data_IF_933309618202
#
_entry.id   IF_933309618202
#
_cell.length_a   1.000
_cell.length_b   1.000
_cell.length_c   1.000
_cell.angle_alpha   90.00
_cell.angle_beta   90.00
_cell.angle_gamma   90.00
#
_symmetry.space_group_name_H-M   'P 1'
#
loop_
_entity.id
_entity.type
_entity.pdbx_description
1 polymer ?
#
# COMPACT_ATOMS: atom_id res chain seq x y z
N UNK A 1 35.84 -26.81 -17.86
CA UNK A 1 35.63 -26.04 -17.29
C UNK A 1 35.02 -25.80 -16.00
N UNK A 2 35.50 -24.96 -14.81
CA UNK A 2 35.05 -25.25 -13.49
C UNK A 2 33.71 -24.88 -13.16
N UNK A 3 32.73 -26.04 -12.47
CA UNK A 3 31.56 -25.73 -12.38
C UNK A 3 31.31 -24.21 -11.62
N UNK A 4 30.03 -23.55 -11.28
CA UNK A 4 29.88 -22.00 -10.53
C UNK A 4 29.93 -22.86 -9.94
N UNK A 5 30.71 -22.05 -8.31
CA UNK A 5 30.62 -22.13 -6.85
C UNK A 5 28.78 -22.09 -6.73
N UNK A 6 28.25 -22.50 -5.71
CA UNK A 6 26.67 -22.33 -5.39
C UNK A 6 26.57 -20.95 -5.15
N UNK A 7 27.37 -19.99 -4.56
CA UNK A 7 27.18 -18.61 -4.39
C UNK A 7 27.18 -17.91 -5.22
N UNK A 8 27.81 -17.99 -6.60
CA UNK A 8 28.17 -17.90 -7.56
C UNK A 8 26.70 -17.47 -8.12
N UNK A 9 26.55 -18.85 -8.38
CA UNK A 9 24.93 -19.14 -9.03
C UNK A 9 23.73 -18.21 -8.24
N UNK A 10 23.96 -18.50 -7.51
CA UNK A 10 22.43 -17.83 -6.33
C UNK A 10 22.96 -16.16 -6.69
N UNK A 11 24.02 -15.93 -6.81
CA UNK A 11 24.27 -14.01 -7.00
C UNK A 11 23.81 -14.25 -8.64
N UNK A 12 23.90 -14.56 -9.19
CA UNK A 12 24.08 -14.43 -11.13
C UNK A 12 21.91 -14.26 -10.86
N UNK A 13 21.42 -15.74 -10.32
CA UNK A 13 20.10 -15.89 -10.53
C UNK A 13 19.15 -14.83 -9.50
N UNK A 14 19.34 -13.72 -8.70
CA UNK A 14 19.33 -13.22 -7.93
C UNK A 14 19.57 -11.56 -8.68
N UNK A 15 20.37 -11.37 -9.57
CA UNK A 15 20.03 -10.24 -10.42
C UNK A 15 19.93 -10.25 -11.80
N UNK A 16 19.22 -11.92 -11.85
CA UNK A 16 18.62 -12.18 -13.59
C UNK A 16 16.98 -11.39 -13.29
N UNK A 17 16.89 -11.05 -14.46
CA UNK A 17 14.95 -10.99 -14.68
C UNK A 17 13.43 -11.92 -14.52
N UNK A 18 12.58 -12.00 -13.92
CA UNK A 18 11.56 -13.39 -14.28
C UNK A 18 11.92 -13.78 -15.12
N UNK A 19 11.87 -13.16 -16.36
CA UNK A 19 11.50 -14.18 -17.70
C UNK A 19 12.81 -14.49 -17.75
N UNK A 20 13.98 -14.06 -17.52
CA UNK A 20 15.52 -15.32 -18.19
C UNK A 20 15.73 -16.45 -17.49
N UNK A 21 15.06 -16.03 -15.86
CA UNK A 21 15.14 -17.16 -14.75
C UNK A 21 14.15 -18.32 -15.37
N UNK A 22 13.26 -17.92 -16.18
CA UNK A 22 12.09 -19.11 -16.30
C UNK A 22 12.45 -19.41 -17.49
N UNK A 23 13.34 -19.16 -18.42
CA UNK A 23 13.64 -19.61 -19.55
C UNK A 23 15.13 -20.44 -19.19
N UNK A 24 15.62 -20.12 -18.19
CA UNK A 24 16.64 -21.09 -17.53
C UNK A 24 16.50 -22.17 -16.95
N UNK A 25 14.90 -22.07 -16.33
CA UNK A 25 14.38 -22.52 -15.38
C UNK A 25 13.90 -24.06 -16.43
N UNK A 26 13.34 -23.69 -17.45
CA UNK A 26 13.03 -24.34 -18.49
C UNK A 26 14.20 -25.92 -18.81
N UNK A 27 14.93 -24.77 -19.56
CA UNK A 27 15.94 -25.34 -20.52
C UNK A 27 17.54 -26.15 -19.76
N UNK A 28 17.08 -25.85 -18.27
CA UNK A 28 18.28 -26.21 -17.40
C UNK A 28 17.83 -26.62 -15.96
N UNK A 29 17.13 -28.40 -15.97
CA UNK A 29 16.49 -29.18 -14.66
C UNK A 29 17.30 -29.07 -13.55
N UNK A 30 18.84 -28.72 -14.00
CA UNK A 30 19.88 -28.68 -12.95
C UNK A 30 20.20 -27.78 -12.04
N UNK A 31 18.82 -26.61 -12.10
CA UNK A 31 19.24 -25.01 -12.05
C UNK A 31 17.64 -25.25 -10.38
N UNK A 32 16.62 -26.15 -11.11
CA UNK A 32 15.83 -26.01 -10.59
C UNK A 32 15.44 -26.09 -8.93
N UNK A 33 16.08 -26.45 -8.15
CA UNK A 33 15.95 -26.71 -7.11
C UNK A 33 16.33 -25.13 -6.40
N UNK A 34 17.28 -24.36 -7.09
CA UNK A 34 18.20 -23.61 -6.62
C UNK A 34 17.25 -21.98 -7.04
N UNK A 35 16.95 -21.93 -7.93
CA UNK A 35 15.55 -20.82 -7.99
C UNK A 35 14.67 -21.20 -7.62
N UNK A 36 14.01 -22.06 -7.17
CA UNK A 36 12.92 -22.04 -6.30
C UNK A 36 13.19 -21.52 -5.14
N UNK A 37 14.54 -21.19 -4.73
CA UNK A 37 14.58 -20.84 -3.16
C UNK A 37 14.86 -19.85 -2.71
N UNK A 38 15.27 -18.78 -4.38
CA UNK A 38 15.60 -17.92 -4.50
C UNK A 38 14.33 -16.67 -4.88
N UNK A 39 14.38 -15.74 -3.67
CA UNK A 39 13.44 -14.83 -4.31
C UNK A 39 13.42 -13.88 -5.35
N UNK A 40 12.30 -13.29 -6.22
CA UNK A 40 12.68 -12.59 -7.30
C UNK A 40 13.03 -11.28 -6.96
N UNK A 41 13.42 -10.12 -7.78
CA UNK A 41 13.26 -8.91 -7.71
C UNK A 41 12.37 -8.33 -9.27
N UNK A 42 10.97 -8.34 -9.07
CA UNK A 42 10.12 -7.52 -9.88
C UNK A 42 10.13 -5.73 -9.92
N UNK A 43 9.82 -5.44 -10.86
CA UNK A 43 10.18 -3.72 -11.33
C UNK A 43 7.86 -4.03 -11.24
N UNK A 44 7.62 -4.68 -11.57
CA UNK A 44 6.00 -4.67 -11.11
C UNK A 44 5.43 -5.83 -11.26
N UNK A 45 4.29 -6.11 -10.18
CA UNK A 45 3.54 -6.96 -10.31
C UNK A 45 2.06 -6.46 -9.73
N UNK A 46 0.73 -6.71 -10.64
CA UNK A 46 -0.38 -6.53 -10.18
C UNK A 46 -1.24 -7.62 -10.18
N UNK A 47 -1.99 -7.79 -9.00
CA UNK A 47 -3.19 -8.74 -8.82
C UNK A 47 -4.13 -8.49 -8.66
N UNK A 48 -5.33 -8.67 -9.23
CA UNK A 48 -6.38 -8.22 -9.68
C UNK A 48 -7.54 -9.46 -9.52
N UNK A 49 -8.35 -9.79 -8.58
CA UNK A 49 -8.96 -10.75 -8.05
C UNK A 49 -10.60 -10.74 -7.78
N UNK A 50 -11.26 -11.05 -8.60
CA UNK A 50 -13.08 -11.06 -8.49
C UNK A 50 -13.59 -12.85 -7.96
N UNK A 51 -14.69 -12.59 -8.06
CA UNK A 51 -15.35 -13.84 -7.50
C UNK A 51 -15.45 -14.57 -8.99
N UNK A 52 -15.00 -14.03 -10.08
CA UNK A 52 -15.10 -15.06 -11.60
C UNK A 52 -13.82 -14.95 -11.95
N UNK A 53 -12.68 -14.51 -11.54
CA UNK A 53 -11.51 -14.68 -12.14
C UNK A 53 -10.39 -13.65 -11.54
N UNK A 54 -8.99 -14.22 -11.30
CA UNK A 54 -7.67 -13.68 -10.88
C UNK A 54 -7.09 -13.36 -12.04
N UNK A 55 -6.58 -12.41 -12.04
CA UNK A 55 -5.27 -11.92 -13.40
C UNK A 55 -4.27 -11.39 -12.55
N UNK A 56 -3.16 -11.99 -12.94
CA UNK A 56 -2.05 -11.15 -12.44
C UNK A 56 -1.07 -10.96 -13.75
N UNK A 57 -0.39 -9.97 -13.85
CA UNK A 57 0.90 -9.20 -14.60
C UNK A 57 1.85 -9.03 -13.64
N UNK A 58 2.79 -10.05 -14.23
CA UNK A 58 4.09 -9.87 -13.72
C UNK A 58 5.56 -10.11 -14.96
N UNK A 59 5.74 -8.79 -14.91
CA UNK A 59 6.73 -7.92 -16.16
C UNK A 59 5.77 -8.33 -17.55
N UNK A 60 6.87 -9.11 -18.52
CA UNK A 60 5.91 -9.55 -19.48
C UNK A 60 4.94 -10.31 -19.59
N UNK A 61 4.14 -10.85 -18.33
CA UNK A 61 3.09 -12.04 -18.33
C UNK A 61 2.21 -11.59 -17.81
N UNK A 62 1.06 -12.13 -18.68
CA UNK A 62 -0.34 -12.13 -17.79
C UNK A 62 -1.42 -13.34 -17.83
N UNK A 63 -1.39 -13.67 -16.79
CA UNK A 63 -2.14 -15.14 -16.17
C UNK A 63 -3.02 -14.80 -15.70
N UNK A 64 -4.38 -15.59 -16.35
CA UNK A 64 -5.85 -15.08 -16.30
C UNK A 64 -6.02 -17.03 -15.89
N UNK A 65 -6.73 -16.74 -14.36
CA UNK A 65 -7.68 -17.81 -14.19
C UNK A 65 -8.65 -17.65 -13.48
N UNK A 66 -9.41 -18.51 -14.12
CA UNK A 66 -11.13 -18.19 -14.31
C UNK A 66 -12.30 -19.56 -13.93
N UNK A 67 -12.99 -19.31 -13.69
CA UNK A 67 -14.14 -20.26 -13.67
C UNK A 67 -14.88 -20.89 -15.10
N UNK A 68 -14.48 -20.33 -16.40
CA UNK A 68 -14.86 -20.36 -17.49
C UNK A 68 -13.57 -21.45 -18.40
N UNK A 69 -13.31 -22.55 -17.78
CA UNK A 69 -12.33 -23.48 -18.96
C UNK A 69 -13.16 -23.91 -20.33
N UNK A 70 -12.49 -24.35 -21.15
CA UNK A 70 -12.64 -24.43 -22.32
C UNK A 70 -13.02 -25.55 -22.80
N UNK A 71 -13.07 -26.76 -21.87
CA UNK A 71 -13.34 -27.86 -21.54
C UNK A 71 -14.00 -27.77 -20.47
N UNK A 72 -15.08 -28.06 -20.65
CA UNK A 72 -16.38 -27.93 -19.55
C UNK A 72 -16.36 -28.85 -18.69
N UNK A 73 -15.75 -30.28 -18.67
CA UNK A 73 -15.96 -30.78 -17.50
C UNK A 73 -14.54 -30.62 -16.66
N UNK A 74 -13.72 -29.61 -16.66
CA UNK A 74 -13.12 -29.09 -15.71
C UNK A 74 -13.57 -27.97 -15.31
N UNK A 75 -12.82 -27.64 -13.54
CA UNK A 75 -13.28 -26.49 -13.18
C UNK A 75 -12.57 -25.43 -12.77
N UNK A 76 -11.75 -24.81 -14.13
CA UNK A 76 -10.49 -23.71 -14.08
C UNK A 76 -9.75 -24.05 -14.96
N UNK A 77 -10.23 -22.62 -16.03
CA UNK A 77 -9.68 -22.27 -17.14
C UNK A 77 -8.28 -21.15 -16.78
N UNK A 78 -6.98 -21.67 -16.99
CA UNK A 78 -5.70 -21.09 -16.64
C UNK A 78 -5.42 -20.53 -18.66
N UNK A 79 -4.96 -19.06 -18.69
CA UNK A 79 -4.50 -18.18 -19.90
C UNK A 79 -3.43 -17.68 -19.42
N UNK A 80 -2.04 -17.81 -20.32
CA UNK A 80 -1.02 -17.50 -19.74
C UNK A 80 -0.74 -16.48 -21.27
N UNK A 81 -0.32 -15.48 -21.08
CA UNK A 81 -0.22 -14.75 -22.50
C UNK A 81 1.27 -14.05 -22.03
N UNK A 82 2.42 -14.14 -22.75
CA UNK A 82 3.83 -13.01 -23.15
C UNK A 82 3.62 -12.17 -24.35
N UNK A 83 2.96 -10.95 -23.25
CA UNK A 83 2.87 -9.71 -23.81
C UNK A 83 3.94 -9.29 -24.88
N UNK A 84 5.13 -10.02 -24.84
CA UNK A 84 6.36 -9.31 -25.57
C UNK A 84 6.28 -10.37 -26.82
N UNK A 85 5.38 -11.31 -26.97
CA UNK A 85 5.55 -11.69 -28.40
C UNK A 85 4.22 -12.29 -28.64
N UNK A 86 3.45 -12.05 -27.86
CA UNK A 86 1.77 -12.12 -28.43
C UNK A 86 1.33 -13.71 -27.86
N UNK A 87 2.45 -14.39 -27.52
CA UNK A 87 2.17 -15.81 -27.47
C UNK A 87 1.11 -16.23 -26.68
N UNK A 88 0.10 -16.92 -26.82
CA UNK A 88 -0.68 -17.36 -25.34
C UNK A 88 -0.85 -18.69 -25.34
N UNK A 89 -1.18 -19.16 -24.22
CA UNK A 89 -0.98 -21.12 -24.13
C UNK A 89 -2.52 -20.47 -22.92
N UNK A 90 -3.26 -21.73 -23.48
CA UNK A 90 -4.62 -22.30 -23.22
C UNK A 90 -4.84 -23.55 -22.26
N UNK A 91 -5.15 -23.71 -21.03
CA UNK A 91 -5.33 -24.85 -20.40
C UNK A 91 -6.28 -25.20 -19.47
N UNK A 92 -6.84 -26.04 -19.51
CA UNK A 92 -8.27 -26.15 -18.57
C UNK A 92 -7.97 -27.47 -17.40
N UNK A 93 -7.97 -26.90 -15.84
CA UNK A 93 -6.96 -27.81 -14.99
C UNK A 93 -8.91 -28.43 -14.15
N UNK A 94 -8.74 -29.26 -13.88
CA UNK A 94 -9.63 -29.91 -12.57
C UNK A 94 -9.26 -29.87 -10.76
N UNK A 95 -9.00 -28.29 -11.18
CA UNK A 95 -8.87 -27.81 -9.39
C UNK A 95 -9.64 -26.36 -9.41
N UNK A 96 -10.17 -26.26 -8.57
CA UNK A 96 -11.13 -24.60 -8.31
C UNK A 96 -10.37 -23.55 -8.71
N UNK A 97 -10.39 -22.51 -9.29
CA UNK A 97 -10.20 -21.46 -9.45
C UNK A 97 -9.47 -20.69 -8.35
N UNK A 98 -9.91 -20.19 -7.62
CA UNK A 98 -9.20 -19.62 -6.26
C UNK A 98 -8.02 -20.53 -5.57
N UNK A 99 -8.16 -21.56 -5.45
CA UNK A 99 -7.05 -23.03 -5.10
C UNK A 99 -5.86 -22.76 -6.00
N UNK A 100 -6.43 -22.39 -7.61
CA UNK A 100 -5.01 -22.50 -9.14
C UNK A 100 -4.51 -21.06 -8.60
N UNK A 101 -5.50 -19.57 -8.42
CA UNK A 101 -4.84 -18.95 -8.35
C UNK A 101 -3.89 -18.63 -6.85
N UNK A 102 -4.04 -19.07 -5.98
CA UNK A 102 -3.52 -19.60 -4.36
C UNK A 102 -2.14 -20.05 -5.05
N UNK A 103 -2.67 -21.44 -5.36
CA UNK A 103 -0.63 -21.86 -5.74
C UNK A 103 0.14 -21.30 -6.78
N UNK A 104 -0.77 -20.80 -7.47
CA UNK A 104 -0.10 -19.90 -8.22
C UNK A 104 0.74 -18.88 -7.54
N UNK A 105 0.14 -17.84 -6.78
CA UNK A 105 0.61 -16.95 -6.25
C UNK A 105 1.64 -17.40 -4.81
N UNK A 106 1.40 -18.45 -4.30
CA UNK A 106 2.35 -18.96 -3.44
C UNK A 106 3.38 -19.23 -3.99
N UNK A 107 3.69 -20.30 -5.52
CA UNK A 107 4.63 -20.90 -5.78
C UNK A 107 5.85 -19.25 -6.65
N UNK A 108 5.28 -18.04 -6.60
CA UNK A 108 6.04 -17.04 -6.64
C UNK A 108 6.45 -16.47 -5.72
N UNK A 109 5.57 -16.01 -4.73
CA UNK A 109 5.67 -15.20 -3.72
C UNK A 109 6.46 -15.81 -2.35
N UNK A 110 5.82 -16.83 -2.00
CA UNK A 110 6.60 -18.04 -0.73
C UNK A 110 8.21 -17.38 -1.22
N UNK A 111 8.59 -16.74 -1.36
CA UNK A 111 10.34 -17.21 -1.44
C UNK A 111 10.86 -16.22 -0.87
N UNK A 112 11.83 -16.58 0.02
CA UNK A 112 12.74 -15.56 1.25
C UNK A 112 13.75 -14.38 0.51
N UNK A 113 13.40 -13.21 0.56
CA UNK A 113 14.25 -12.34 0.21
C UNK A 113 13.36 -11.64 -1.42
N UNK A 114 12.04 -11.91 -1.91
CA UNK A 114 11.54 -11.49 -2.37
C UNK A 114 11.20 -9.85 -2.43
N UNK A 115 11.73 -9.65 -3.43
CA UNK A 115 11.31 -7.82 -3.66
C UNK A 115 11.03 -7.23 -5.01
N UNK A 116 10.23 -6.58 -4.51
CA UNK A 116 8.64 -5.96 -5.27
C UNK A 116 8.99 -4.19 -5.49
N UNK A 117 9.34 -3.70 -6.63
CA UNK A 117 9.23 -1.98 -6.64
C UNK A 117 8.19 -1.56 -6.83
N UNK A 118 6.86 -2.19 -7.86
CA UNK A 118 5.60 -1.82 -7.47
C UNK A 118 4.48 -2.76 -7.70
N UNK A 119 3.85 -2.71 -6.64
CA UNK A 119 2.91 -3.75 -6.20
C UNK A 119 1.46 -3.17 -6.88
N UNK A 120 0.84 -3.69 -6.90
CA UNK A 120 -0.76 -3.27 -7.40
C UNK A 120 -1.67 -4.13 -6.88
N UNK A 121 -2.56 -3.83 -5.94
CA UNK A 121 -3.78 -5.04 -5.41
C UNK A 121 -4.95 -4.00 -5.84
N UNK A 122 -6.39 -4.91 -6.59
CA UNK A 122 -7.25 -4.26 -7.19
C UNK A 122 -8.51 -5.56 -6.65
N UNK A 123 -9.13 -5.12 -6.35
CA UNK A 123 -10.56 -5.84 -6.14
C UNK A 123 -10.42 -6.49 -4.93
N UNK A 124 -10.23 -7.54 -4.32
CA UNK A 124 -10.18 -8.57 -3.19
C UNK A 124 -9.35 -9.72 -3.46
N UNK A 125 -7.96 -9.58 -3.39
CA UNK A 125 -6.79 -10.23 -3.89
C UNK A 125 -6.72 -11.62 -2.59
N UNK A 126 -7.99 -12.24 -2.48
CA UNK A 126 -8.00 -13.45 -1.65
C UNK A 126 -6.52 -14.92 -1.57
N UNK A 127 -6.23 -14.47 -2.99
CA UNK A 127 -4.74 -15.58 -3.29
C UNK A 127 -4.14 -15.17 -2.58
N UNK A 128 -3.74 -13.31 -2.45
CA UNK A 128 -2.33 -13.40 -1.12
C UNK A 128 -2.52 -13.90 0.29
N UNK A 129 -3.65 -14.17 0.66
CA UNK A 129 -3.68 -14.34 2.44
C UNK A 129 -3.14 -15.79 2.59
N UNK A 130 -2.96 -16.41 1.81
CA UNK A 130 -2.09 -17.85 1.98
C UNK A 130 -0.30 -17.67 1.36
N UNK A 131 -0.34 -16.22 1.33
CA UNK A 131 1.29 -15.78 1.12
C UNK A 131 2.16 -15.38 2.37
N UNK A 132 2.97 -17.00 2.96
CA UNK A 132 3.09 -16.62 4.48
C UNK A 132 4.69 -16.23 4.67
N UNK A 133 5.40 -15.37 3.77
CA UNK A 133 6.98 -15.27 3.17
C UNK A 133 6.83 -13.67 3.19
N UNK A 134 7.07 -13.24 3.82
CA UNK A 134 7.52 -11.93 3.84
C UNK A 134 8.04 -11.16 2.95
N UNK A 135 7.60 -10.17 2.28
CA UNK A 135 8.33 -9.30 1.15
C UNK A 135 8.80 -8.51 1.14
N UNK A 136 9.87 -7.35 0.59
CA UNK A 136 10.10 -6.15 0.26
C UNK A 136 9.49 -5.55 -0.21
N UNK A 137 8.38 -4.82 -0.41
CA UNK A 137 7.94 -3.87 -1.32
C UNK A 137 7.87 -2.17 -1.21
N UNK A 138 8.16 -1.42 -2.43
CA UNK A 138 9.17 -0.17 -1.90
C UNK A 138 7.64 0.39 -2.73
N UNK A 139 6.58 0.61 -3.55
CA UNK A 139 5.72 1.13 -3.82
C UNK A 139 3.88 0.20 -3.87
N UNK A 140 3.00 0.53 -2.96
CA UNK A 140 2.16 -0.44 -3.02
C UNK A 140 0.97 0.75 -3.58
N UNK A 141 0.26 0.51 -4.44
CA UNK A 141 -1.31 0.93 -4.56
C UNK A 141 -2.19 -0.02 -3.92
N UNK A 142 -3.37 0.10 -3.19
CA UNK A 142 -3.87 -0.35 -2.91
C UNK A 142 -5.47 -0.18 -2.84
N UNK A 143 -6.33 -0.76 -4.64
CA UNK A 143 -7.29 -0.72 -4.30
C UNK A 143 -8.35 -1.33 -4.40
N UNK A 144 -8.20 -1.81 -2.74
CA UNK A 144 -9.04 -3.13 -1.94
C UNK A 144 -10.10 -2.82 -1.85
N UNK A 145 -11.62 -3.21 -2.10
CA UNK A 145 -12.79 -2.66 -1.83
C UNK A 145 -13.07 -3.25 -0.09
N UNK A 146 -12.73 -4.17 0.30
CA UNK A 146 -12.99 -4.83 1.29
C UNK A 146 -11.60 -4.80 2.32
N UNK A 147 -12.05 -5.03 3.69
CA UNK A 147 -11.16 -5.65 4.82
C UNK A 147 -11.01 -6.64 4.54
N UNK A 148 -9.95 -7.41 5.26
CA UNK A 148 -9.30 -8.91 5.54
C UNK A 148 -10.53 -9.33 5.51
N UNK A 149 -10.60 -10.77 5.24
CA UNK A 149 -11.71 -11.66 5.99
C UNK A 149 -11.56 -12.12 7.35
N UNK A 150 -12.29 -12.13 8.84
CA UNK A 150 -12.10 -12.01 9.55
C UNK A 150 -11.72 -13.90 9.99
N UNK A 151 -11.99 -14.76 8.91
CA UNK A 151 -11.52 -16.08 9.13
C UNK A 151 -10.12 -15.97 8.79
N UNK A 152 -9.53 -15.35 7.99
CA UNK A 152 -8.14 -15.17 7.93
C UNK A 152 -6.84 -15.60 8.69
N UNK A 153 -7.04 -14.81 9.63
CA UNK A 153 -6.40 -14.93 10.98
C UNK A 153 -5.10 -13.99 10.81
N UNK A 154 -5.67 -13.11 9.54
CA UNK A 154 -4.05 -12.35 9.48
C UNK A 154 -4.38 -10.16 9.67
N UNK A 155 -3.84 -9.82 10.01
CA UNK A 155 -3.83 -7.89 10.65
C UNK A 155 -3.64 -7.59 9.01
N UNK A 156 -3.25 -8.26 8.19
CA UNK A 156 -2.77 -7.66 6.71
C UNK A 156 -3.07 -8.59 5.42
N UNK A 157 -3.32 -7.74 4.22
CA UNK A 157 -2.95 -8.39 3.53
C UNK A 157 -2.33 -9.19 2.62
N UNK A 158 -0.66 -8.17 3.30
CA UNK A 158 0.07 -8.46 2.75
C UNK A 158 1.43 -8.37 3.78
N UNK A 159 2.22 -9.61 4.08
CA UNK A 159 3.05 -9.48 5.17
C UNK A 159 4.56 -8.36 4.55
N UNK A 160 4.93 -7.68 4.73
CA UNK A 160 6.02 -6.98 4.41
C UNK A 160 7.16 -7.37 6.05
N UNK A 161 8.47 -7.52 4.91
CA UNK A 161 10.00 -7.45 5.92
C UNK A 161 10.27 -6.04 6.24
N UNK A 162 9.69 -5.03 5.80
CA UNK A 162 9.90 -3.22 6.18
C UNK A 162 8.68 -2.76 5.83
N UNK A 163 8.36 -1.65 6.04
CA UNK A 163 7.18 -0.79 6.30
C UNK A 163 7.10 -0.30 4.69
N UNK A 164 6.13 -0.43 3.70
CA UNK A 164 6.06 0.04 2.57
C UNK A 164 6.94 1.54 2.37
N UNK A 165 7.36 1.92 1.66
CA UNK A 165 8.08 3.34 1.47
C UNK A 165 6.94 4.04 1.20
N UNK A 166 6.16 3.98 -0.28
CA UNK A 166 5.03 5.15 -0.67
C UNK A 166 3.97 3.48 -0.80
N UNK A 167 2.83 3.96 -0.46
CA UNK A 167 1.36 3.75 -0.42
C UNK A 167 0.38 4.59 -1.11
N UNK A 168 -0.12 3.84 -1.76
CA UNK A 168 -1.48 4.83 -2.55
C UNK A 168 -2.64 3.98 -2.36
N UNK A 169 -3.69 4.54 -1.18
CA UNK A 169 -4.66 3.49 -0.65
C UNK A 169 -5.73 4.08 -1.14
N UNK A 170 -6.94 3.40 -1.58
CA UNK A 170 -8.51 4.00 -2.17
C UNK A 170 -9.34 4.05 -1.43
N UNK A 171 -9.20 2.66 -0.72
CA UNK A 171 -9.84 2.68 1.00
C UNK A 171 -9.07 2.78 1.99
N UNK A 172 -9.78 3.11 2.96
CA UNK A 172 -9.11 3.09 4.18
C UNK A 172 -9.73 2.13 5.09
N UNK A 173 -9.08 1.52 5.74
CA UNK A 173 -9.65 0.43 6.70
C UNK A 173 -8.10 -0.07 8.21
N UNK A 174 -8.63 -0.72 9.24
CA UNK A 174 -7.12 -1.36 9.60
C UNK A 174 -6.50 -2.42 8.85
N UNK A 175 -5.38 -2.34 8.64
CA UNK A 175 -4.25 -3.25 7.92
C UNK A 175 -2.73 -2.91 8.64
N UNK A 176 -2.15 -3.60 9.21
CA UNK A 176 -1.08 -3.46 9.41
C UNK A 176 -0.11 -2.80 8.53
N UNK A 177 0.45 -3.09 7.22
CA UNK A 177 0.60 -2.93 6.12
C UNK A 177 0.16 -1.28 6.00
N UNK A 178 -0.80 -1.12 5.78
CA UNK A 178 -1.32 0.48 5.38
C UNK A 178 -0.71 1.17 6.73
N UNK A 179 -1.16 0.70 8.34
CA UNK A 179 -0.65 1.72 9.15
C UNK A 179 0.87 1.51 9.32
N UNK A 180 1.58 0.78 8.87
CA UNK A 180 3.05 1.02 9.13
C UNK A 180 3.47 1.70 7.92
N UNK A 181 3.02 1.92 6.67
CA UNK A 181 3.82 2.72 5.29
C UNK A 181 3.81 4.21 5.89
N UNK A 182 5.52 4.50 5.01
CA UNK A 182 6.20 6.09 5.84
C UNK A 182 5.69 6.68 4.89
N UNK A 183 5.17 6.84 3.66
CA UNK A 183 4.26 8.13 3.03
C UNK A 183 3.20 7.07 2.68
N UNK A 184 2.64 8.80 2.61
CA UNK A 184 0.82 7.69 2.04
C UNK A 184 0.25 8.72 1.51
N UNK A 185 -0.62 8.20 -0.04
CA UNK A 185 -1.34 8.90 -1.05
C UNK A 185 -2.72 8.96 -0.61
N UNK A 186 -3.91 9.08 -0.42
CA UNK A 186 -5.40 8.66 -0.65
C UNK A 186 -5.93 9.89 -1.70
N UNK A 187 -5.98 8.79 -2.77
CA UNK A 187 -7.20 9.78 -4.15
C UNK A 187 -8.51 9.97 -3.77
N UNK A 188 -8.75 10.64 -4.67
CA UNK A 188 -10.12 10.89 -4.49
C UNK A 188 -11.37 9.31 -4.36
N UNK A 189 -11.29 8.76 -3.66
CA UNK A 189 -12.04 7.73 -3.36
C UNK A 189 -12.27 7.09 -2.22
N UNK A 190 -13.31 6.82 -1.43
CA UNK A 190 -13.69 6.75 -0.30
C UNK A 190 -13.99 7.19 0.89
N UNK A 191 -14.97 6.98 1.91
CA UNK A 191 -14.76 7.98 2.85
C UNK A 191 -13.64 7.89 3.66
N UNK A 192 -13.27 8.68 4.25
CA UNK A 192 -12.44 8.66 5.26
C UNK A 192 -12.14 8.85 6.84
N UNK A 193 -12.14 8.07 7.09
CA UNK A 193 -12.18 7.74 8.47
C UNK A 193 -11.20 8.57 9.29
N UNK A 194 -11.07 9.44 10.08
CA UNK A 194 -10.46 9.88 11.34
C UNK A 194 -9.58 9.48 12.25
N UNK A 195 -10.17 8.69 13.16
CA UNK A 195 -9.83 7.68 13.86
C UNK A 195 -8.70 6.56 13.23
N UNK A 196 -9.41 6.18 12.70
CA UNK A 196 -8.30 4.40 11.74
C UNK A 196 -7.38 5.28 10.96
N UNK A 197 -7.35 6.50 10.33
CA UNK A 197 -6.06 7.31 9.76
C UNK A 197 -5.25 7.84 10.71
N UNK A 198 -5.87 8.27 11.99
CA UNK A 198 -4.82 8.58 13.20
C UNK A 198 -3.84 7.69 13.93
N UNK A 199 -4.35 6.23 13.76
CA UNK A 199 -3.33 5.07 13.89
C UNK A 199 -2.44 5.05 13.11
N UNK A 200 -2.28 5.43 11.80
CA UNK A 200 -1.29 5.82 10.55
C UNK A 200 0.28 5.71 10.63
N UNK A 201 1.53 5.13 10.79
CA UNK A 201 2.26 5.75 11.25
C UNK A 201 3.50 6.39 10.37
N UNK A 202 2.85 7.35 8.87
CA UNK A 202 3.10 7.63 8.20
C UNK A 202 3.68 9.27 8.26
N UNK A 203 4.82 9.45 7.91
CA UNK A 203 5.58 10.72 8.08
C UNK A 203 4.59 11.98 7.29
N UNK A 204 4.24 10.83 5.72
CA UNK A 204 3.83 12.36 5.17
C UNK A 204 2.21 11.73 4.47
N UNK A 205 1.46 12.18 4.81
CA UNK A 205 -0.29 11.99 4.43
C UNK A 205 -0.27 12.60 3.48
N UNK A 206 -0.72 12.58 1.89
CA UNK A 206 -1.38 13.34 1.78
C UNK A 206 -3.04 12.89 0.67
N UNK A 207 -3.95 13.79 0.70
CA UNK A 207 -5.25 13.52 0.84
C UNK A 207 -5.93 14.48 -0.22
N UNK A 208 -6.22 13.68 -1.22
CA UNK A 208 -6.92 14.51 -2.90
C UNK A 208 -8.65 14.53 -2.28
N UNK A 209 -9.26 13.98 -0.93
CA UNK A 209 -10.52 14.17 -1.28
C UNK A 209 -10.46 15.05 -0.17
N UNK A 210 -11.82 15.27 0.17
CA UNK A 210 -12.23 16.62 1.78
C UNK A 210 -12.53 15.00 3.09
N UNK A 211 -11.93 15.72 4.09
CA UNK A 211 -12.43 15.16 4.84
C UNK A 211 -13.30 15.99 5.80
N UNK A 212 -14.21 15.58 6.10
CA UNK A 212 -15.85 15.91 7.10
C UNK A 212 -14.98 16.60 8.06
N UNK A 213 -15.12 17.93 8.86
CA UNK A 213 -14.69 18.33 10.19
C UNK A 213 -14.35 17.65 11.30
N UNK A 214 -15.61 17.10 11.42
CA UNK A 214 -15.30 16.02 12.65
C UNK A 214 -14.34 14.34 12.87
N UNK A 215 -14.13 14.65 11.10
CA UNK A 215 -13.20 13.22 10.88
C UNK A 215 -11.60 14.39 11.46
N UNK A 216 -11.49 15.57 10.84
CA UNK A 216 -10.28 16.09 11.47
C UNK A 216 -10.21 16.56 12.68
N UNK A 217 -11.21 16.14 13.62
CA UNK A 217 -11.04 16.83 15.23
C UNK A 217 -10.97 15.24 15.34
N UNK A 218 -10.98 13.97 15.00
CA UNK A 218 -11.33 12.74 15.35
C UNK A 218 -9.99 12.71 15.19
N UNK A 219 -9.18 13.03 13.99
CA UNK A 219 -7.70 12.53 13.65
C UNK A 219 -6.73 13.15 13.81
N UNK A 220 -7.41 14.51 14.76
CA UNK A 220 -6.22 15.15 15.38
C UNK A 220 -6.16 15.33 16.75
N UNK A 221 -7.29 14.61 17.55
CA UNK A 221 -7.17 14.55 18.61
C UNK A 221 -6.28 12.84 19.01
N UNK A 222 -6.78 11.75 18.01
CA UNK A 222 -5.88 10.60 18.10
C UNK A 222 -4.47 11.04 17.45
N UNK A 223 -4.18 12.22 16.73
CA UNK A 223 -2.20 12.49 16.83
C UNK A 223 -1.85 12.92 17.95
N UNK A 224 -2.40 14.47 19.04
CA UNK A 224 -2.68 14.45 19.87
C UNK A 224 -2.55 13.27 21.31
N UNK A 225 -3.33 12.22 21.68
CA UNK A 225 -2.96 11.38 21.91
C UNK A 225 -1.79 10.32 21.80
N UNK A 226 -1.56 9.90 20.86
CA UNK A 226 -0.57 9.11 20.13
C UNK A 226 0.45 9.49 20.44
N UNK A 227 0.98 10.68 20.33
CA UNK A 227 2.16 11.53 20.20
C UNK A 227 2.58 11.49 18.94
N UNK A 228 3.13 12.21 17.86
CA UNK A 228 3.87 12.40 16.59
C UNK A 228 4.71 12.90 16.64
N UNK A 229 6.07 12.89 15.98
CA UNK A 229 7.18 13.01 16.00
C UNK A 229 7.53 13.96 14.96
N UNK A 230 8.56 15.10 15.25
CA UNK A 230 8.74 16.24 14.56
C UNK A 230 8.86 15.91 13.37
N UNK A 231 8.61 16.63 12.54
CA UNK A 231 8.62 16.72 10.50
C UNK A 231 7.41 15.79 9.84
N UNK A 232 6.82 15.48 11.10
CA UNK A 232 4.90 15.20 10.81
C UNK A 232 4.09 15.72 9.71
N UNK A 233 3.79 15.25 8.74
CA UNK A 233 3.02 16.34 7.40
C UNK A 233 1.51 15.99 7.46
N UNK A 234 0.50 16.14 7.56
CA UNK A 234 -0.48 15.55 6.27
C UNK A 234 -0.84 16.77 5.92
N UNK A 235 -1.61 16.27 4.52
CA UNK A 235 -2.20 18.01 3.84
C UNK A 235 -3.47 16.79 3.32
N UNK A 236 -4.87 17.83 3.34
CA UNK A 236 -6.10 17.79 3.01
C UNK A 236 -6.74 18.29 2.55
N UNK A 237 -7.81 18.40 1.34
CA UNK A 237 -8.38 19.31 1.11
C UNK A 237 -9.78 19.51 2.26
N UNK A 238 -10.53 20.93 2.32
CA UNK A 238 -11.34 20.93 3.52
C UNK A 238 -12.93 21.61 2.91
N UNK A 239 -13.75 20.64 3.30
CA UNK A 239 -15.01 20.71 2.50
C UNK A 239 -15.48 22.20 2.03
N UNK A 240 -15.02 22.82 2.62
CA UNK A 240 -16.02 24.43 2.63
C UNK A 240 -14.77 25.50 2.13
N UNK A 241 -14.85 25.63 0.90
CA UNK A 241 -13.49 27.28 1.21
C UNK A 241 -14.47 28.00 1.53
N UNK A 242 -13.53 28.64 2.12
CA UNK A 242 -14.09 30.22 3.17
C UNK A 242 -14.24 30.33 4.09
N UNK A 243 -14.50 29.12 5.29
CA UNK A 243 -14.48 29.34 6.34
C UNK A 243 -12.93 29.58 6.86
N UNK A 244 -12.33 30.34 6.67
CA UNK A 244 -10.43 30.39 6.29
C UNK A 244 -10.31 31.20 8.18
N UNK A 245 -11.08 32.07 8.76
CA UNK A 245 -11.03 32.42 10.05
C UNK A 245 -11.87 31.19 11.36
N UNK A 246 -12.93 31.31 10.80
CA UNK A 246 -13.59 30.49 11.81
C UNK A 246 -13.77 29.38 11.95
N UNK A 247 -13.34 28.37 11.03
CA UNK A 247 -12.81 27.31 10.87
C UNK A 247 -11.35 26.91 11.76
N UNK A 248 -11.02 27.77 11.56
CA UNK A 248 -9.36 27.52 12.54
C UNK A 248 -9.60 28.06 14.22
N UNK A 249 -10.71 28.63 14.15
CA UNK A 249 -11.18 29.23 15.30
C UNK A 249 -11.82 28.08 16.21
N UNK A 250 -12.69 27.68 15.50
CA UNK A 250 -13.52 26.51 15.97
C UNK A 250 -12.62 25.30 15.98
N UNK A 251 -12.00 24.89 15.50
CA UNK A 251 -10.80 23.96 15.44
C UNK A 251 -10.28 23.80 16.47
N UNK A 252 -9.71 25.23 17.27
CA UNK A 252 -8.94 25.41 18.79
C UNK A 252 -9.66 25.54 19.64
N UNK A 253 -11.50 25.81 19.63
CA UNK A 253 -12.18 25.99 20.65
C UNK A 253 -12.92 23.96 21.07
N UNK A 254 -12.70 23.28 19.61
CA UNK A 254 -13.27 21.96 19.46
C UNK A 254 -11.93 21.30 20.27
N UNK A 255 -10.41 21.66 20.02
CA UNK A 255 -9.33 20.72 20.45
C UNK A 255 -8.43 21.16 21.79
N UNK A 256 -9.34 22.32 22.42
CA UNK A 256 -9.12 22.93 23.35
C UNK A 256 -7.61 23.27 22.98
N UNK A 257 -7.26 23.73 21.86
CA UNK A 257 -6.13 24.27 21.47
C UNK A 257 -5.65 25.71 21.52
N UNK A 258 -4.86 26.44 21.68
CA UNK A 258 -4.26 27.82 21.50
C UNK A 258 -4.74 28.45 20.16
N UNK A 259 -4.76 29.76 20.01
CA UNK A 259 -4.86 30.45 18.61
C UNK A 259 -3.85 31.13 18.45
N UNK A 260 -2.97 30.89 17.80
CA UNK A 260 -1.44 31.13 17.55
C UNK A 260 -1.73 31.79 16.01
N UNK A 261 -0.08 31.96 15.36
CA UNK A 261 0.11 32.46 13.87
C UNK A 261 1.36 32.05 14.06
N UNK A 262 1.66 31.59 12.90
CA UNK A 262 3.04 31.15 12.31
C UNK A 262 2.95 31.99 10.50
N UNK A 263 4.43 32.40 10.64
CA UNK A 263 4.61 33.26 9.59
C UNK A 263 3.95 34.29 8.64
N UNK A 264 2.75 34.68 10.06
CA UNK A 264 1.05 35.51 9.48
C UNK A 264 -0.04 35.29 9.34
N UNK A 265 0.28 33.60 9.25
CA UNK A 265 -0.41 32.14 9.19
C UNK A 265 -1.39 31.72 10.24
N UNK A 266 -2.77 32.46 10.30
CA UNK A 266 -3.58 31.94 11.63
C UNK A 266 -3.66 30.61 11.78
N UNK A 267 -2.97 29.54 13.24
CA UNK A 267 -3.10 28.72 13.56
C UNK A 267 -3.88 28.22 14.64
N UNK A 268 -4.05 26.66 14.78
CA UNK A 268 -4.75 25.90 16.19
C UNK A 268 -3.31 25.42 16.19
N UNK A 269 -2.83 25.49 17.63
CA UNK A 269 -1.55 24.99 17.92
C UNK A 269 -2.14 23.88 19.31
N UNK A 270 -1.59 22.44 19.50
CA UNK A 270 -2.20 22.02 20.33
C UNK A 270 -0.26 21.84 21.15
N UNK A 271 -0.39 21.63 22.40
CA UNK A 271 1.18 20.98 23.04
C UNK A 271 1.30 19.56 23.35
N UNK A 272 2.51 18.97 22.45
CA UNK A 272 2.00 17.42 22.25
C UNK A 272 3.04 17.28 23.57
N UNK A 273 4.06 17.82 23.71
CA UNK A 273 4.93 17.56 25.09
C UNK A 273 5.82 18.90 25.13
N UNK A 274 6.90 18.79 26.05
CA UNK A 274 7.89 20.16 26.17
C UNK A 274 8.71 20.36 24.93
N UNK A 275 8.50 19.32 24.37
CA UNK A 275 9.50 19.79 22.55
C UNK A 275 8.81 19.83 21.82
N UNK A 276 7.42 19.47 21.44
CA UNK A 276 6.92 19.63 19.64
C UNK A 276 5.28 19.93 20.52
N UNK A 277 4.67 20.74 19.32
CA UNK A 277 3.52 20.65 19.04
C UNK A 277 2.71 20.49 17.74
N UNK A 278 1.17 19.99 18.12
CA UNK A 278 0.98 19.96 16.47
C UNK A 278 0.42 21.20 15.86
N UNK A 279 0.41 21.83 14.94
CA UNK A 279 -0.25 23.14 14.44
C UNK A 279 -1.03 22.49 13.21
N UNK A 280 -2.18 22.94 13.16
CA UNK A 280 -3.23 22.80 11.85
C UNK A 280 -3.62 24.15 11.44
N UNK A 281 -3.10 24.36 10.54
CA UNK A 281 -3.47 25.71 9.11
C UNK A 281 -3.86 25.64 7.75
N UNK A 282 -4.87 26.32 6.92
CA UNK A 282 -4.75 26.17 5.98
C UNK A 282 -3.85 27.36 5.28
N UNK A 283 -3.81 26.35 3.99
CA UNK A 283 -2.71 26.72 2.78
C UNK A 283 -3.34 27.87 2.43
N UNK A 284 -3.08 29.40 3.14
CA UNK A 284 -4.40 30.47 1.80
C UNK A 284 -3.54 31.20 1.09
N UNK A 285 -2.64 31.28 0.92
CA UNK A 285 -1.47 32.16 0.30
C UNK A 285 -2.12 32.24 -1.19
N UNK A 286 -2.66 31.30 -1.95
CA UNK A 286 -3.26 31.36 -2.82
C UNK A 286 -4.42 30.82 -3.36
N UNK A 287 -5.52 31.18 -2.82
CA UNK A 287 -6.43 30.62 -2.48
C UNK A 287 -7.11 29.08 -2.65
N UNK A 288 -6.05 28.02 -2.09
CA UNK A 288 -6.15 26.91 -1.83
C UNK A 288 -6.83 25.99 -0.54
N UNK A 289 -7.47 25.84 -0.88
CA UNK A 289 -8.71 24.57 0.21
C UNK A 289 -8.30 23.58 0.70
N UNK A 290 -6.63 23.59 1.09
CA UNK A 290 -5.65 22.89 1.75
C UNK A 290 -5.38 23.14 3.31
N UNK A 291 -6.19 22.48 4.28
CA UNK A 291 -5.44 21.93 5.49
C UNK A 291 -4.03 21.46 5.61
N UNK A 292 -3.28 22.01 6.52
CA UNK A 292 -2.05 21.22 6.78
C UNK A 292 -1.78 20.97 8.25
N UNK A 293 -1.74 19.71 8.69
CA UNK A 293 -1.78 19.29 9.97
C UNK A 293 -0.51 18.74 9.97
N UNK A 294 1.07 19.55 10.97
CA UNK A 294 2.13 19.21 11.21
C UNK A 294 2.67 19.41 12.24
N UNK A 295 3.43 18.23 13.11
CA UNK A 295 4.23 18.23 13.98
C UNK A 295 5.52 19.01 13.94
N UNK A 296 5.68 20.16 15.00
CA UNK A 296 6.90 21.09 14.87
C UNK A 296 7.56 20.88 16.12
N UNK A 297 8.67 21.82 16.87
CA UNK A 297 9.31 22.00 17.71
C UNK A 297 8.46 22.89 18.23
N UNK A 298 8.36 22.97 19.63
CA UNK A 298 7.72 23.95 20.53
C UNK A 298 7.72 25.27 20.39
N UNK A 299 7.24 26.60 20.49
CA UNK A 299 7.14 27.54 20.16
C UNK A 299 7.49 28.12 18.27
N UNK A 300 7.22 27.56 17.74
CA UNK A 300 7.44 27.79 16.27
C UNK A 300 5.76 28.31 15.83
N UNK A 301 5.03 28.31 16.53
CA UNK A 301 3.60 28.89 16.48
C UNK A 301 3.94 30.01 17.78
N UNK A 302 3.51 31.57 17.32
CA UNK A 302 3.72 32.71 18.44
C UNK A 302 1.91 32.89 18.53
N UNK A 303 1.73 33.56 19.87
CA UNK A 303 0.55 33.36 20.31
C UNK A 303 -0.17 34.45 20.30
N UNK A 304 -1.12 34.71 19.14
CA UNK A 304 -2.07 35.75 18.69
C UNK A 304 -3.03 36.70 19.92
#
# INVERSE_FOLDING_TARGET
MKPLTYQCLQMVLQEMSFLKRKELYAKCPAIRKQEERIGYRLNEMIINQSSRQCTIHIENFEVIINNFPKDKTKKCGVIMTNKKTGITVKQSINVDPEEAAEKWITYILNRLNTRIQNLKLYSSPICLLKCDCPMTVIKLTMCVHDEIPEDSGRSSWLKTTVPVKHLEAYTIFRDDTMKAALSVVIPECGPIDGEILSEWQARKIKIYRWIPLEGIIAYCTGLIESGRSIGFRCISWIEKPNMEHDMIDWLAGRLNARKTSRNGIKCCTVSLNDASELNVYGNFVERSDWLIIVVNARGTAVDR
#
